data_IF_974229974317
#
_entry.id   IF_974229974317
#
_cell.length_a   1.000
_cell.length_b   1.000
_cell.length_c   1.000
_cell.angle_alpha   90.00
_cell.angle_beta   90.00
_cell.angle_gamma   90.00
#
_symmetry.space_group_name_H-M   'P 1'
#
loop_
_entity.id
_entity.type
_entity.pdbx_description
1 polymer ?
#
# COMPACT_ATOMS: atom_id res chain seq x y z
N UNK A 1 -26.24 -35.80 11.60
CA UNK A 1 -24.81 -35.32 12.57
C UNK A 1 -24.38 -34.65 12.57
N UNK A 2 -24.50 -33.63 13.80
CA UNK A 2 -24.11 -31.98 13.68
C UNK A 2 -22.44 -32.30 14.05
N UNK A 3 -22.16 -31.21 12.94
CA UNK A 3 -20.39 -31.04 13.00
C UNK A 3 -20.27 -29.73 14.16
N UNK A 4 -19.50 -30.47 14.83
CA UNK A 4 -19.14 -29.14 16.04
C UNK A 4 -18.10 -28.36 15.41
N UNK A 5 -19.33 -27.41 16.06
CA UNK A 5 -18.17 -26.07 15.88
C UNK A 5 -17.43 -26.36 17.14
N UNK A 6 -15.63 -26.14 16.58
CA UNK A 6 -14.96 -25.86 17.63
C UNK A 6 -14.91 -24.38 18.06
N UNK A 7 -15.57 -24.09 18.87
CA UNK A 7 -15.33 -22.80 19.26
C UNK A 7 -13.92 -22.94 20.65
N UNK A 8 -12.91 -22.32 19.91
CA UNK A 8 -11.82 -21.63 20.35
C UNK A 8 -11.86 -20.55 21.32
N UNK A 9 -12.55 -20.48 22.23
CA UNK A 9 -12.34 -19.83 23.29
C UNK A 9 -10.60 -19.40 23.83
N UNK A 10 -10.19 -18.50 23.97
CA UNK A 10 -8.74 -18.78 24.54
C UNK A 10 -8.60 -18.92 25.61
N UNK A 11 -7.36 -20.10 25.69
CA UNK A 11 -7.54 -20.80 27.02
C UNK A 11 -7.30 -19.80 28.01
N UNK A 12 -8.33 -19.63 29.03
CA UNK A 12 -8.52 -18.86 30.04
C UNK A 12 -6.25 -19.10 30.99
N UNK A 13 -5.71 -18.16 30.50
CA UNK A 13 -3.87 -17.42 31.32
C UNK A 13 -3.33 -17.00 30.48
N UNK A 14 -3.52 -17.25 28.76
CA UNK A 14 -2.65 -16.84 28.00
C UNK A 14 -2.83 -15.34 27.99
N UNK A 15 -1.91 -14.68 28.06
CA UNK A 15 -1.90 -13.06 27.99
C UNK A 15 -1.91 -12.59 26.28
N UNK A 16 -2.86 -11.73 26.00
CA UNK A 16 -2.96 -10.98 25.24
C UNK A 16 -2.14 -10.52 24.28
N UNK A 17 -0.78 -10.82 23.67
CA UNK A 17 0.39 -10.29 23.64
C UNK A 17 0.50 -9.33 22.47
N UNK A 18 -1.01 -9.19 21.83
CA UNK A 18 -1.15 -8.42 20.80
C UNK A 18 -1.80 -7.43 21.02
N UNK A 19 -2.69 -6.82 22.59
CA UNK A 19 -3.46 -6.21 23.64
C UNK A 19 -2.41 -5.48 24.26
N UNK A 20 -0.98 -5.89 24.31
CA UNK A 20 0.00 -5.20 25.44
C UNK A 20 0.92 -3.95 23.97
N UNK A 21 1.27 -2.78 24.27
CA UNK A 21 2.09 -2.34 23.86
C UNK A 21 3.52 -2.44 24.34
N UNK A 22 4.26 -2.81 23.49
CA UNK A 22 5.80 -2.69 23.50
C UNK A 22 6.41 -1.12 23.81
N UNK A 23 7.70 -0.97 24.30
CA UNK A 23 8.50 -0.20 24.42
C UNK A 23 8.47 0.67 23.36
N UNK A 24 8.77 0.43 22.28
CA UNK A 24 8.85 1.39 20.97
C UNK A 24 7.17 1.83 20.73
N UNK A 25 6.33 1.08 20.86
CA UNK A 25 4.87 1.43 20.81
C UNK A 25 4.50 2.43 21.54
N UNK A 26 5.19 2.78 22.66
CA UNK A 26 4.90 3.61 23.88
C UNK A 26 5.30 5.33 23.14
N UNK A 27 6.46 4.94 22.58
CA UNK A 27 6.71 6.35 21.51
C UNK A 27 5.88 7.14 20.83
N UNK A 28 5.48 5.93 20.21
CA UNK A 28 4.43 6.11 19.66
C UNK A 28 2.96 7.02 20.17
N UNK A 29 2.19 6.00 20.72
CA UNK A 29 1.53 6.48 21.44
C UNK A 29 1.63 8.02 22.42
N UNK A 30 2.83 8.11 23.20
CA UNK A 30 3.08 9.83 23.59
C UNK A 30 3.03 10.65 22.09
N UNK A 31 3.18 10.50 21.16
CA UNK A 31 3.40 11.82 20.09
C UNK A 31 2.23 11.68 19.32
N UNK A 32 1.00 10.72 19.67
CA UNK A 32 0.19 10.58 18.59
C UNK A 32 -0.93 12.54 18.61
N UNK A 33 -1.00 13.07 20.05
CA UNK A 33 -1.37 13.59 20.04
C UNK A 33 -0.56 15.15 19.32
N UNK A 34 0.29 15.18 19.51
CA UNK A 34 1.08 16.08 18.96
C UNK A 34 0.98 16.07 17.38
N UNK A 35 0.96 14.42 16.74
CA UNK A 35 0.92 14.23 15.02
C UNK A 35 -0.35 14.62 14.73
N UNK A 36 -1.71 14.50 15.30
CA UNK A 36 -2.49 14.53 15.42
C UNK A 36 -2.95 16.37 14.82
N UNK A 37 -1.76 17.29 15.96
CA UNK A 37 -2.27 18.45 16.19
C UNK A 37 -1.73 19.00 14.66
N UNK A 38 -0.60 18.09 14.07
CA UNK A 38 -0.17 18.53 13.06
C UNK A 38 -0.91 18.40 11.31
N UNK A 39 -2.01 17.47 11.65
CA UNK A 39 -2.58 16.83 10.92
C UNK A 39 -2.46 15.08 10.59
N UNK A 40 -1.91 14.72 11.31
CA UNK A 40 -1.19 13.30 11.10
C UNK A 40 -2.24 12.43 11.82
N UNK A 41 -2.98 11.18 11.43
CA UNK A 41 -3.59 10.48 12.31
C UNK A 41 -2.70 8.93 12.69
N UNK A 42 -2.44 8.62 13.53
CA UNK A 42 -1.82 7.73 14.22
C UNK A 42 -3.11 6.68 14.05
N UNK A 43 -2.45 5.27 13.93
CA UNK A 43 -3.26 4.49 14.31
C UNK A 43 -4.03 4.18 15.49
N UNK A 44 -5.82 3.37 15.50
CA UNK A 44 -6.25 3.35 16.77
C UNK A 44 -5.51 2.58 18.06
N UNK A 45 -4.05 1.80 17.48
CA UNK A 45 -3.21 1.52 18.41
C UNK A 45 -2.66 2.63 19.48
N UNK A 46 -2.44 3.32 18.89
CA UNK A 46 -1.39 4.52 19.55
C UNK A 46 -2.25 5.35 20.50
N UNK A 47 -3.81 5.32 20.36
CA UNK A 47 -4.39 6.07 21.19
C UNK A 47 -4.43 6.11 22.35
N UNK A 48 -4.64 6.96 23.74
CA UNK A 48 -4.32 6.53 25.12
C UNK A 48 -5.37 5.48 25.74
N UNK A 49 -6.52 5.51 24.96
CA UNK A 49 -7.71 4.83 25.43
C UNK A 49 -8.16 4.12 24.22
N UNK A 50 -7.18 3.30 23.75
CA UNK A 50 -7.23 1.84 22.86
C UNK A 50 -7.95 1.57 23.48
N UNK A 51 -9.20 0.47 22.48
CA UNK A 51 -9.26 -0.94 23.15
C UNK A 51 -9.21 -1.80 21.99
N UNK A 52 -8.16 -3.11 21.93
CA UNK A 52 -8.19 -4.16 20.20
C UNK A 52 -9.28 -3.77 19.85
N UNK A 53 -9.50 -4.10 18.20
CA UNK A 53 -10.53 -4.22 17.28
C UNK A 53 -10.65 -5.21 17.37
N UNK A 54 -10.08 -6.41 17.94
CA UNK A 54 -10.19 -7.96 18.23
C UNK A 54 -11.20 -7.94 19.44
N UNK A 55 -11.69 -7.21 20.42
CA UNK A 55 -11.79 -7.34 21.49
C UNK A 55 -13.28 -7.84 21.70
N UNK A 56 -13.72 -9.73 22.24
CA UNK A 56 -15.23 -9.97 21.78
C UNK A 56 -15.11 -10.70 20.54
N UNK A 57 -14.20 -10.80 20.02
CA UNK A 57 -14.46 -11.59 18.73
C UNK A 57 -13.34 -12.89 18.70
N UNK A 58 -13.81 -13.83 17.63
CA UNK A 58 -12.76 -14.94 17.73
C UNK A 58 -11.38 -15.01 17.91
N UNK A 59 -10.22 -15.90 19.03
CA UNK A 59 -9.07 -14.99 18.40
C UNK A 59 -8.28 -15.14 17.22
N UNK A 60 -8.93 -15.87 16.09
CA UNK A 60 -8.76 -16.24 14.45
C UNK A 60 -8.27 -14.45 14.17
N UNK A 61 -9.79 -13.66 14.60
CA UNK A 61 -9.60 -12.14 14.16
C UNK A 61 -8.37 -11.51 14.38
N UNK A 62 -7.45 -11.66 15.18
CA UNK A 62 -6.71 -10.58 15.46
C UNK A 62 -5.15 -11.19 14.24
N UNK A 63 -5.34 -11.87 13.44
CA UNK A 63 -4.25 -11.70 12.68
C UNK A 63 -5.51 -11.02 11.21
N UNK A 64 -6.74 -10.65 11.43
CA UNK A 64 -7.05 -9.76 10.33
C UNK A 64 -7.01 -8.31 10.89
N UNK A 65 -6.53 -8.09 12.14
CA UNK A 65 -7.12 -6.93 13.09
C UNK A 65 -5.54 -5.90 12.36
N UNK A 66 -6.12 -4.86 11.78
CA UNK A 66 -4.64 -4.04 11.48
C UNK A 66 -3.88 -3.36 13.07
N UNK A 67 -4.71 -3.21 13.95
CA UNK A 67 -4.39 -2.99 15.37
C UNK A 67 -3.36 -3.61 16.00
N UNK A 68 -3.49 -4.86 15.41
CA UNK A 68 -2.46 -6.07 15.84
C UNK A 68 -1.21 -6.00 15.46
N UNK A 69 -0.92 -5.26 14.47
CA UNK A 69 0.74 -4.81 14.20
C UNK A 69 1.37 -3.94 14.57
N UNK A 70 2.56 -3.97 15.32
CA UNK A 70 3.31 -2.65 15.48
C UNK A 70 4.20 -1.75 14.46
N UNK A 71 4.20 -0.53 15.07
CA UNK A 71 5.23 0.39 13.76
C UNK A 71 6.59 -0.27 13.91
N UNK A 72 7.52 0.05 13.24
CA UNK A 72 8.84 -0.37 13.50
C UNK A 72 9.26 0.64 14.59
N UNK A 73 10.62 0.08 15.29
CA UNK A 73 11.27 0.70 16.06
C UNK A 73 11.77 2.42 15.97
N UNK A 74 11.18 3.03 16.71
CA UNK A 74 11.62 5.00 16.01
C UNK A 74 12.81 5.11 17.10
N UNK A 75 13.43 4.54 17.57
CA UNK A 75 14.57 4.92 18.29
C UNK A 75 16.08 4.72 17.66
N UNK A 76 15.81 3.66 16.53
CA UNK A 76 16.87 3.31 15.22
C UNK A 76 17.40 4.89 14.59
N UNK A 77 18.61 5.11 15.04
CA UNK A 77 19.21 6.73 14.41
C UNK A 77 19.83 6.19 13.07
N UNK A 78 19.63 5.26 12.50
CA UNK A 78 19.99 4.68 11.11
C UNK A 78 18.47 4.74 10.51
N UNK A 79 17.05 4.80 10.81
CA UNK A 79 15.75 5.12 10.23
C UNK A 79 15.17 6.44 9.98
N UNK A 80 15.02 6.27 9.19
CA UNK A 80 13.87 7.76 8.73
C UNK A 80 12.45 7.42 8.10
N UNK A 81 11.60 7.95 8.74
CA UNK A 81 10.32 7.86 8.70
C UNK A 81 9.47 8.27 7.53
N UNK A 82 9.13 7.84 6.90
CA UNK A 82 8.60 8.73 5.59
C UNK A 82 7.01 8.30 5.60
N UNK A 83 6.42 9.73 5.65
CA UNK A 83 4.43 9.49 5.94
C UNK A 83 3.76 9.88 4.69
N UNK A 84 3.63 9.22 3.74
CA UNK A 84 3.10 9.02 2.27
C UNK A 84 1.39 8.66 2.43
N UNK A 85 0.81 9.39 1.35
CA UNK A 85 -0.54 8.70 1.30
C UNK A 85 -0.80 7.96 1.28
N UNK A 86 -2.30 7.74 1.69
CA UNK A 86 -2.95 6.10 2.41
C UNK A 86 -3.67 5.50 0.85
N UNK A 87 -2.53 4.80 -0.41
CA UNK A 87 -2.97 4.69 -1.40
C UNK A 87 -2.88 3.09 -2.16
N UNK A 88 -4.48 3.11 -2.64
CA UNK A 88 -4.44 1.48 -3.34
C UNK A 88 -3.70 1.13 -4.63
N UNK A 89 -3.16 -0.01 -5.12
CA UNK A 89 -3.12 -0.56 -5.94
C UNK A 89 -3.98 -0.13 -7.48
N UNK A 90 -3.20 0.10 -8.67
CA UNK A 90 -3.69 0.66 -10.20
C UNK A 90 -4.91 -0.07 -10.38
N UNK A 91 -4.90 -1.61 -10.08
CA UNK A 91 -5.76 -2.71 -10.66
C UNK A 91 -7.03 -2.83 -9.70
N UNK A 92 -7.10 -1.94 -8.26
CA UNK A 92 -7.97 -2.22 -7.18
C UNK A 92 -8.56 -0.97 -6.86
N UNK A 93 -10.10 -0.55 -7.00
CA UNK A 93 -10.80 -1.75 -7.95
C UNK A 93 -10.92 -1.85 -9.17
N UNK A 94 -11.41 -2.93 -9.42
CA UNK A 94 -10.74 -3.17 -11.39
C UNK A 94 -11.77 -1.96 -11.81
N UNK A 95 -10.97 -2.25 -12.75
CA UNK A 95 -11.32 -0.89 -14.27
C UNK A 95 -12.41 -1.37 -15.00
N UNK A 96 -13.81 -0.70 -14.88
CA UNK A 96 -14.82 -1.01 -15.44
C UNK A 96 -14.68 -0.12 -16.70
N UNK A 97 -14.51 0.44 -17.27
CA UNK A 97 -14.52 1.18 -18.28
C UNK A 97 -13.28 1.30 -18.93
N UNK A 98 -13.52 1.90 -20.17
CA UNK A 98 -12.02 1.91 -21.03
C UNK A 98 -11.47 3.57 -20.77
N UNK A 99 -12.77 3.99 -20.01
CA UNK A 99 -12.14 5.97 -19.64
C UNK A 99 -10.99 5.36 -18.53
N UNK A 100 -11.71 4.50 -17.93
CA UNK A 100 -11.08 4.25 -16.76
C UNK A 100 -9.80 4.21 -17.48
N UNK A 101 -8.84 3.00 -18.16
CA UNK A 101 -8.02 2.75 -18.18
C UNK A 101 -7.23 3.84 -18.75
N UNK A 102 -8.00 4.57 -19.97
CA UNK A 102 -7.23 6.22 -20.86
C UNK A 102 -7.15 6.95 -19.51
N UNK A 103 -7.78 7.48 -18.72
CA UNK A 103 -7.48 8.53 -17.52
C UNK A 103 -6.47 8.21 -16.83
N UNK A 104 -6.10 7.02 -16.52
CA UNK A 104 -4.83 6.33 -16.01
C UNK A 104 -3.44 6.60 -16.74
N UNK A 105 -3.59 6.17 -18.24
CA UNK A 105 -2.60 6.13 -18.66
C UNK A 105 -1.95 7.53 -18.75
N UNK A 106 -2.88 8.12 -19.50
CA UNK A 106 -2.67 9.65 -19.69
C UNK A 106 -2.02 10.58 -18.61
N UNK A 107 -2.73 10.08 -17.15
CA UNK A 107 -1.66 10.38 -16.00
C UNK A 107 -0.27 9.84 -15.89
N UNK A 108 -0.25 8.65 -16.42
CA UNK A 108 0.92 7.92 -15.72
C UNK A 108 2.07 8.27 -16.79
N UNK A 109 1.29 8.70 -18.30
CA UNK A 109 2.43 9.23 -19.27
C UNK A 109 2.97 10.56 -19.23
N UNK A 110 1.94 11.26 -18.49
CA UNK A 110 1.99 12.80 -17.79
C UNK A 110 3.70 13.30 -17.27
N UNK A 111 4.00 12.20 -16.26
CA UNK A 111 5.14 12.35 -15.66
C UNK A 111 6.65 12.03 -16.87
N UNK A 112 6.79 12.53 -17.76
CA UNK A 112 7.53 12.42 -19.12
C UNK A 112 9.05 11.67 -18.49
N UNK A 113 9.38 11.26 -17.35
CA UNK A 113 10.73 10.92 -17.33
C UNK A 113 10.81 9.86 -16.12
N UNK A 114 9.85 9.37 -15.47
CA UNK A 114 10.44 8.10 -14.57
C UNK A 114 9.00 7.15 -14.34
N UNK A 115 9.70 5.95 -14.99
CA UNK A 115 8.90 4.93 -14.83
C UNK A 115 9.48 3.82 -13.59
N UNK A 116 8.24 3.15 -12.89
CA UNK A 116 8.79 2.23 -11.82
C UNK A 116 7.18 1.49 -12.05
N UNK A 117 7.54 -0.09 -12.25
CA UNK A 117 6.21 -1.06 -11.44
C UNK A 117 6.03 -0.43 -10.07
N UNK A 118 5.49 1.02 -9.53
CA UNK A 118 5.42 1.51 -8.11
C UNK A 118 4.31 2.19 -8.37
N UNK A 119 3.53 1.98 -9.71
CA UNK A 119 2.28 3.36 -9.66
C UNK A 119 1.12 2.83 -8.58
N UNK A 120 0.65 3.81 -8.13
CA UNK A 120 -0.44 3.61 -6.90
C UNK A 120 -1.51 4.96 -7.03
N UNK A 121 -2.76 4.57 -6.55
CA UNK A 121 -3.73 5.37 -6.51
C UNK A 121 -4.51 6.14 -5.30
N UNK A 122 -4.69 7.51 -5.51
CA UNK A 122 -5.38 7.87 -4.33
C UNK A 122 -6.81 7.78 -4.41
N UNK A 123 -7.86 6.34 -3.95
CA UNK A 123 -9.10 6.25 -4.09
C UNK A 123 -9.98 7.07 -3.45
N UNK A 124 -9.50 7.93 -2.32
CA UNK A 124 -9.83 8.46 -1.44
C UNK A 124 -11.51 9.00 -1.70
N UNK A 125 -11.58 9.03 -3.10
CA UNK A 125 -12.93 10.50 -3.69
C UNK A 125 -13.51 8.72 -4.15
N UNK A 126 -13.19 7.49 -4.53
CA UNK A 126 -14.11 6.12 -4.77
C UNK A 126 -14.34 5.36 -3.69
N UNK A 127 -14.30 6.18 -2.11
CA UNK A 127 -14.70 5.50 -0.55
C UNK A 127 -14.94 6.39 -0.01
N UNK A 128 -15.74 6.97 -0.45
CA UNK A 128 -16.53 8.11 0.54
C UNK A 128 -16.64 7.94 2.18
N UNK A 129 -16.51 6.66 2.64
CA UNK A 129 -16.78 5.83 3.93
C UNK A 129 -15.38 5.31 4.57
N UNK A 130 -14.35 6.00 3.51
CA UNK A 130 -12.77 5.04 3.90
C UNK A 130 -13.34 3.93 3.47
N UNK A 131 -11.88 2.93 3.65
CA UNK A 131 -11.42 2.03 3.62
C UNK A 131 -10.76 1.38 4.87
N UNK A 132 -10.58 -0.39 4.77
CA UNK A 132 -9.61 -0.45 5.56
C UNK A 132 -8.23 -0.48 5.42
N UNK A 133 -7.37 -0.16 6.25
CA UNK A 133 -5.97 -0.37 5.61
C UNK A 133 -5.65 -2.07 4.99
N UNK A 134 -5.83 -3.07 6.11
CA UNK A 134 -5.60 -4.13 5.50
C UNK A 134 -6.03 -4.75 4.62
N UNK A 135 -7.47 -5.08 4.93
CA UNK A 135 -8.83 -5.77 4.09
C UNK A 135 -9.42 -4.17 3.64
N UNK A 136 -8.92 -4.23 2.67
CA UNK A 136 -9.02 -2.56 1.85
C UNK A 136 -10.46 -2.77 0.69
N UNK A 137 -11.18 -3.40 0.77
CA UNK A 137 -12.73 -4.05 0.57
C UNK A 137 -13.93 -3.62 1.63
N UNK A 138 -13.26 -3.29 2.67
CA UNK A 138 -14.40 -3.31 4.06
C UNK A 138 -14.07 -1.90 4.56
N UNK A 139 -14.98 -1.04 5.00
CA UNK A 139 -15.24 -0.13 6.16
C UNK A 139 -14.08 -0.20 6.88
N UNK A 140 -13.60 1.25 7.80
CA UNK A 140 -12.23 1.45 8.31
C UNK A 140 -12.86 0.46 9.62
N UNK A 141 -13.41 0.32 10.09
CA UNK A 141 -13.83 -0.27 11.79
C UNK A 141 -14.10 -1.87 11.05
N UNK A 142 -14.27 -2.32 10.31
CA UNK A 142 -14.56 -3.67 9.47
C UNK A 142 -15.52 -3.94 9.64
N UNK A 143 -16.79 -3.35 9.63
CA UNK A 143 -18.40 -3.53 10.05
C UNK A 143 -18.89 -4.07 8.84
N UNK A 144 -18.56 -3.90 8.19
CA UNK A 144 -18.88 -4.16 6.47
C UNK A 144 -18.47 -3.85 5.39
N UNK A 145 -18.66 -4.16 4.01
CA UNK A 145 -17.96 -4.06 2.64
C UNK A 145 -18.04 -2.34 2.64
N UNK A 146 -17.22 -1.77 2.13
CA UNK A 146 -16.82 -0.65 1.89
C UNK A 146 -17.29 -0.11 0.23
N UNK A 147 -18.58 0.86 0.56
CA UNK A 147 -18.99 1.13 -0.53
C UNK A 147 -17.77 2.05 -1.62
N UNK A 148 -18.21 2.04 -2.96
CA UNK A 148 -17.23 2.30 -3.83
C UNK A 148 -18.16 2.98 -4.70
N UNK A 149 -17.88 4.01 -5.18
CA UNK A 149 -17.92 4.59 -6.59
C UNK A 149 -16.96 4.48 -7.86
N UNK A 150 -17.44 4.41 -8.98
CA UNK A 150 -17.22 4.08 -10.26
C UNK A 150 -15.81 4.98 -10.29
N UNK A 151 -14.57 4.32 -11.09
CA UNK A 151 -13.13 5.51 -11.12
C UNK A 151 -13.79 6.83 -12.19
N UNK A 152 -14.35 6.10 -12.82
CA UNK A 152 -14.85 7.72 -13.99
C UNK A 152 -15.78 8.43 -13.22
N UNK A 153 -16.75 8.21 -12.39
CA UNK A 153 -17.56 8.85 -11.28
C UNK A 153 -16.84 9.98 -10.67
N UNK A 154 -15.61 10.20 -10.56
CA UNK A 154 -14.88 10.66 -9.67
C UNK A 154 -13.47 11.09 -9.71
N UNK A 155 -12.84 12.40 -9.42
CA UNK A 155 -11.70 12.57 -9.64
C UNK A 155 -10.50 11.33 -9.03
N UNK A 156 -9.35 10.54 -9.64
CA UNK A 156 -8.11 9.74 -9.16
C UNK A 156 -7.28 10.09 -9.41
N UNK A 157 -5.99 10.36 -8.47
CA UNK A 157 -4.89 10.65 -9.08
C UNK A 157 -3.96 9.34 -9.04
N UNK A 158 -3.00 9.37 -9.67
CA UNK A 158 -2.13 8.41 -9.83
C UNK A 158 -0.73 8.70 -9.24
N UNK A 159 0.26 8.23 -8.63
CA UNK A 159 1.31 8.54 -7.97
C UNK A 159 2.32 7.27 -8.09
N UNK A 160 3.66 7.53 -8.73
CA UNK A 160 4.75 6.62 -8.81
C UNK A 160 5.49 6.59 -7.47
N UNK A 161 5.42 5.40 -6.74
CA UNK A 161 5.79 5.29 -5.27
C UNK A 161 7.47 4.21 -5.46
N UNK A 162 8.30 4.73 -4.34
CA UNK A 162 8.94 3.76 -3.99
C UNK A 162 10.20 4.02 -4.82
N UNK A 163 11.04 5.13 -4.48
CA UNK A 163 12.28 5.82 -5.31
C UNK A 163 13.63 4.64 -4.86
N UNK A 164 13.83 3.67 -3.95
CA UNK A 164 14.66 2.95 -3.30
C UNK A 164 15.94 2.45 -4.35
N UNK A 165 15.56 2.40 -5.41
CA UNK A 165 16.68 1.96 -6.79
C UNK A 165 17.08 3.24 -7.24
N UNK A 166 16.05 4.72 -7.83
CA UNK A 166 16.25 5.69 -8.38
C UNK A 166 17.38 6.18 -8.28
N UNK A 167 18.16 6.30 -9.64
CA UNK A 167 19.50 7.46 -10.12
C UNK A 167 18.90 8.76 -9.94
N UNK A 168 19.48 9.75 -9.42
CA UNK A 168 19.33 10.85 -9.62
C UNK A 168 20.92 11.41 -10.42
N UNK A 169 20.43 12.26 -11.43
CA UNK A 169 21.53 13.12 -12.24
C UNK A 169 21.43 14.21 -12.14
N UNK A 170 22.95 14.79 -11.81
CA UNK A 170 23.41 16.55 -11.48
C UNK A 170 24.11 16.63 -12.26
N UNK A 171 24.60 16.41 -13.46
CA UNK A 171 25.67 17.00 -14.71
C UNK A 171 25.04 16.72 -16.64
N UNK A 172 25.34 17.21 -16.88
CA UNK A 172 26.02 16.88 -18.34
C UNK A 172 26.63 15.24 -18.76
N UNK A 173 26.96 15.31 -17.86
CA UNK A 173 27.74 13.36 -18.04
C UNK A 173 26.34 12.57 -18.81
N UNK A 174 26.82 10.87 -19.35
CA UNK A 174 26.15 10.50 -20.41
C UNK A 174 25.02 9.88 -18.82
N UNK A 175 23.68 9.99 -18.91
CA UNK A 175 22.75 9.22 -18.31
C UNK A 175 22.60 8.11 -18.02
N UNK A 176 24.02 6.98 -17.85
CA UNK A 176 23.77 5.71 -17.97
C UNK A 176 23.82 4.82 -16.34
N UNK A 177 22.64 3.93 -16.89
CA UNK A 177 23.11 3.61 -14.89
C UNK A 177 23.31 1.69 -15.10
N UNK A 178 23.81 1.26 -14.43
CA UNK A 178 23.98 -0.81 -14.30
C UNK A 178 23.38 -0.84 -12.89
N UNK A 179 22.83 -2.27 -12.75
CA UNK A 179 21.91 -2.54 -12.39
C UNK A 179 21.23 -3.66 -12.74
N UNK A 180 20.64 -5.10 -11.72
CA UNK A 180 19.96 -5.48 -12.44
C UNK A 180 18.28 -5.86 -11.33
N UNK A 181 18.47 -4.86 -10.07
CA UNK A 181 17.33 -5.10 -9.41
C UNK A 181 16.03 -4.29 -10.31
N UNK A 182 14.72 -5.06 -9.58
CA UNK A 182 13.98 -4.53 -10.31
C UNK A 182 12.40 -5.31 -10.27
N UNK A 183 11.54 -4.92 -10.29
CA UNK A 183 10.08 -5.79 -9.87
C UNK A 183 10.03 -6.30 -11.26
N UNK A 184 10.80 -6.11 -12.39
CA UNK A 184 10.69 -6.25 -13.91
C UNK A 184 11.79 -6.90 -14.21
N UNK A 185 12.19 -8.38 -14.38
CA UNK A 185 13.21 -8.36 -14.75
C UNK A 185 13.22 -9.11 -16.45
N UNK A 186 12.19 -8.95 -17.04
CA UNK A 186 12.38 -8.94 -18.28
C UNK A 186 13.35 -8.26 -19.01
N UNK A 187 13.43 -6.83 -19.00
CA UNK A 187 14.15 -5.67 -19.62
C UNK A 187 15.45 -6.30 -20.19
N UNK A 188 15.68 -6.64 -21.07
CA UNK A 188 17.08 -7.03 -21.65
C UNK A 188 18.74 -6.62 -21.46
N UNK A 189 18.41 -5.27 -21.05
CA UNK A 189 19.76 -4.70 -20.50
C UNK A 189 20.07 -4.55 -19.54
N UNK A 190 19.41 -4.86 -18.61
CA UNK A 190 19.53 -4.99 -17.12
C UNK A 190 20.89 -5.81 -17.18
N UNK A 191 21.91 -4.63 -16.58
CA UNK A 191 23.77 -5.33 -15.80
C UNK A 191 23.98 -5.03 -15.36
N UNK A 192 24.88 -5.55 -14.29
CA UNK A 192 25.52 -5.53 -13.17
C UNK A 192 26.99 -4.73 -13.33
N UNK A 193 26.95 -5.43 -15.05
CA UNK A 193 28.56 -4.36 -15.62
C UNK A 193 28.79 -3.62 -16.83
N UNK A 194 27.52 -3.64 -17.62
CA UNK A 194 27.28 -2.92 -18.97
C UNK A 194 26.07 -1.70 -19.06
N UNK A 195 26.71 -0.69 -18.51
CA UNK A 195 25.84 0.31 -18.54
C UNK A 195 24.67 0.61 -19.99
N UNK A 196 23.52 0.90 -19.59
CA UNK A 196 22.46 1.26 -20.39
C UNK A 196 21.67 2.56 -20.06
N UNK A 197 20.67 2.84 -20.89
CA UNK A 197 20.09 4.11 -20.59
C UNK A 197 18.87 3.77 -19.58
N UNK A 198 18.45 4.66 -18.65
CA UNK A 198 17.47 4.32 -17.90
C UNK A 198 16.07 5.10 -18.32
N UNK A 199 16.21 5.46 -19.26
CA UNK A 199 15.03 6.24 -20.14
C UNK A 199 13.80 5.34 -21.14
N UNK A 200 15.16 4.55 -21.46
CA UNK A 200 14.43 3.30 -22.65
C UNK A 200 13.75 2.16 -21.40
N UNK A 201 14.96 1.58 -20.88
CA UNK A 201 14.21 1.35 -19.89
C UNK A 201 12.69 1.39 -18.96
N UNK A 202 12.96 2.31 -18.66
CA UNK A 202 11.24 3.25 -18.14
C UNK A 202 10.56 3.11 -18.89
N UNK A 203 10.12 3.53 -20.45
CA UNK A 203 9.64 3.22 -21.37
C UNK A 203 9.17 1.64 -21.47
N UNK A 204 9.99 0.50 -21.58
CA UNK A 204 10.03 -0.49 -21.22
C UNK A 204 9.20 -0.93 -20.01
N UNK A 205 9.17 -0.41 -19.15
CA UNK A 205 8.46 -0.64 -17.90
C UNK A 205 6.99 -0.29 -17.79
N UNK A 206 7.13 0.43 -18.27
CA UNK A 206 5.63 1.28 -18.50
C UNK A 206 4.98 0.30 -19.62
N UNK A 207 5.06 -0.33 -20.45
CA UNK A 207 5.15 -0.98 -21.46
C UNK A 207 4.43 -2.06 -21.30
N UNK A 208 4.97 -2.56 -20.69
CA UNK A 208 4.94 -4.11 -19.91
C UNK A 208 4.44 -3.76 -18.48
N UNK A 209 4.02 -2.90 -17.78
CA UNK A 209 2.86 -2.52 -17.03
C UNK A 209 1.37 -2.61 -17.83
N UNK A 210 1.47 -1.20 -18.40
CA UNK A 210 0.20 -1.57 -19.40
C UNK A 210 -0.27 -2.78 -20.01
N UNK A 211 0.72 -3.40 -20.66
CA UNK A 211 0.42 -5.50 -21.06
C UNK A 211 0.31 -6.27 -19.58
N UNK A 212 0.76 -6.36 -18.71
CA UNK A 212 0.18 -7.09 -17.93
C UNK A 212 -0.94 -6.72 -16.94
N UNK A 213 -0.88 -5.18 -16.93
CA UNK A 213 -2.45 -4.90 -15.37
C UNK A 213 -3.43 -4.65 -16.31
N UNK A 214 -3.42 -4.08 -17.39
CA UNK A 214 -4.66 -3.73 -18.05
C UNK A 214 -5.29 -4.57 -19.50
N UNK A 215 -4.31 -5.38 -20.01
CA UNK A 215 -4.27 -6.35 -21.36
C UNK A 215 -3.85 -7.53 -20.92
N UNK A 216 -3.12 -7.86 -20.29
CA UNK A 216 -2.99 -9.78 -20.13
C UNK A 216 -4.15 -9.97 -18.99
N UNK A 217 -4.92 -9.27 -18.60
CA UNK A 217 -5.84 -9.71 -17.21
C UNK A 217 -7.17 -10.66 -18.27
N UNK A 218 -6.88 -11.79 -18.03
CA UNK A 218 -8.01 -12.22 -18.31
C UNK A 218 -9.39 -12.53 -17.57
N UNK A 219 -10.24 -12.07 -17.75
CA UNK A 219 -11.55 -12.01 -17.56
C UNK A 219 -11.39 -13.76 -17.12
N UNK A 220 -11.62 -13.72 -15.33
CA UNK A 220 -11.59 -14.76 -14.77
C UNK A 220 -13.47 -15.92 -14.93
N UNK A 221 -13.59 -16.82 -15.71
CA UNK A 221 -14.88 -17.54 -15.89
C UNK A 221 -15.20 -17.10 -14.84
N UNK A 222 -17.05 -16.48 -14.97
CA UNK A 222 -17.30 -16.68 -13.63
C UNK A 222 -18.23 -18.26 -12.94
#
# INVERSE_FOLDING_TARGET
>A
MASSDVNVQPRTGEQDIFAELCGEELYWRDRQRFLESRGYQLRPRYRQDWIPSWRGKPYEVVFAAEDAYTLPDPIDTDMSIMVMPFLKYIDKPDMERVEDVLQCIDQVLEVQDCAFKNVMMDASAMFPQGFHPIVQTRLPDVSGRAPVLSRSAVPVKYYYIDFGISTRFTSDAPRLVVGTLGLDEEPPELSDSIPYDPFKLDVFLIGNLIRRELYDVRVSPE
#
